data_IF_404020231280
#
_entry.id   IF_404020231280
#
_cell.length_a   1.000
_cell.length_b   1.000
_cell.length_c   1.000
_cell.angle_alpha   90.00
_cell.angle_beta   90.00
_cell.angle_gamma   90.00
#
_symmetry.space_group_name_H-M   'P 1'
#
loop_
_entity.id
_entity.type
_entity.pdbx_description
1 polymer ?
#
# COMPACT_ATOMS: atom_id res chain seq x y z
N UNK A 1 -40.21 13.62 -29.06
CA UNK A 1 -39.50 12.68 -28.08
C UNK A 1 -38.64 12.21 -29.04
N UNK A 2 -38.23 12.64 -30.30
CA UNK A 2 -37.06 11.75 -30.90
C UNK A 2 -35.52 12.85 -30.43
N UNK A 3 -36.00 14.08 -30.22
CA UNK A 3 -34.54 14.75 -29.90
C UNK A 3 -34.12 14.69 -28.35
N UNK A 4 -35.00 13.95 -27.84
CA UNK A 4 -34.48 13.91 -26.23
C UNK A 4 -33.94 12.33 -26.29
N UNK A 5 -34.26 11.91 -27.48
CA UNK A 5 -33.75 10.48 -27.53
C UNK A 5 -31.96 10.46 -28.23
N UNK A 6 -32.19 11.67 -28.84
CA UNK A 6 -31.02 11.88 -29.95
C UNK A 6 -29.99 12.36 -28.95
N UNK A 7 -30.26 13.73 -28.09
CA UNK A 7 -29.88 14.12 -27.35
C UNK A 7 -28.77 12.72 -25.59
N UNK A 8 -29.72 11.83 -25.89
CA UNK A 8 -29.58 10.84 -24.73
C UNK A 8 -28.41 9.96 -25.46
N UNK A 9 -28.56 9.94 -26.33
CA UNK A 9 -27.08 9.49 -26.97
C UNK A 9 -25.57 9.77 -27.46
N UNK A 10 -26.04 10.99 -27.99
CA UNK A 10 -24.77 12.07 -27.85
C UNK A 10 -24.14 12.43 -26.42
N UNK A 11 -24.87 12.59 -25.56
CA UNK A 11 -24.40 12.60 -24.28
C UNK A 11 -23.71 11.13 -23.48
N UNK A 12 -24.33 10.41 -24.17
CA UNK A 12 -23.90 8.47 -23.48
C UNK A 12 -22.43 8.73 -24.49
N UNK A 13 -21.96 9.06 -25.47
CA UNK A 13 -21.02 8.91 -26.30
C UNK A 13 -20.02 9.97 -25.50
N UNK A 14 -20.43 10.88 -25.42
CA UNK A 14 -19.24 11.97 -24.73
C UNK A 14 -18.81 11.50 -23.66
N UNK A 15 -19.62 11.16 -23.07
CA UNK A 15 -19.39 10.61 -21.76
C UNK A 15 -18.69 9.20 -21.45
N UNK A 16 -18.47 8.45 -22.08
CA UNK A 16 -17.98 7.28 -22.49
C UNK A 16 -16.76 7.65 -23.23
N UNK A 17 -16.36 8.54 -24.08
CA UNK A 17 -15.57 9.17 -24.43
C UNK A 17 -13.93 10.06 -23.78
N UNK A 18 -14.86 10.53 -22.98
CA UNK A 18 -14.43 11.49 -21.57
C UNK A 18 -13.76 10.39 -20.60
N UNK A 19 -14.24 9.63 -20.02
CA UNK A 19 -14.08 8.40 -19.32
C UNK A 19 -13.10 7.31 -19.91
N UNK A 20 -12.98 7.31 -21.17
CA UNK A 20 -11.83 6.81 -21.90
C UNK A 20 -10.42 7.66 -21.95
N UNK A 21 -10.29 8.67 -21.98
CA UNK A 21 -9.34 9.35 -22.37
C UNK A 21 -8.80 10.25 -20.55
N UNK A 22 -9.64 9.97 -19.25
CA UNK A 22 -9.15 10.56 -18.19
C UNK A 22 -8.82 9.05 -17.54
N UNK A 23 -9.30 7.88 -18.02
CA UNK A 23 -8.16 6.54 -17.40
C UNK A 23 -7.17 6.24 -17.98
N UNK A 24 -6.89 6.89 -19.42
CA UNK A 24 -5.17 6.75 -20.10
C UNK A 24 -4.64 7.67 -19.08
N UNK A 25 -5.07 8.87 -18.73
CA UNK A 25 -4.29 9.62 -17.86
C UNK A 25 -3.66 8.72 -16.50
N UNK A 26 -4.95 7.93 -15.94
CA UNK A 26 -4.32 7.41 -14.84
C UNK A 26 -3.53 6.51 -15.13
N UNK A 27 -3.56 5.74 -16.07
CA UNK A 27 -2.57 4.42 -16.43
C UNK A 27 -1.35 5.23 -16.63
N UNK A 28 -1.20 6.44 -17.08
CA UNK A 28 0.03 7.15 -16.95
C UNK A 28 0.56 7.35 -15.52
N UNK A 29 -0.62 8.15 -14.76
CA UNK A 29 0.30 8.26 -13.70
C UNK A 29 0.51 6.97 -12.66
N UNK A 30 0.33 6.03 -12.89
CA UNK A 30 0.11 4.14 -12.28
C UNK A 30 1.38 4.09 -12.52
N UNK A 31 1.68 3.89 -13.89
CA UNK A 31 2.63 3.30 -14.37
C UNK A 31 4.28 4.25 -14.08
N UNK A 32 4.04 5.83 -13.78
CA UNK A 32 5.04 6.97 -13.06
C UNK A 32 5.46 5.91 -11.25
N UNK A 33 4.13 6.17 -10.77
CA UNK A 33 4.24 5.76 -9.43
C UNK A 33 4.81 4.18 -9.56
N UNK A 34 4.87 3.02 -10.44
CA UNK A 34 5.04 1.82 -10.16
C UNK A 34 6.53 1.65 -10.29
N UNK A 35 6.99 2.29 -11.45
CA UNK A 35 7.96 2.48 -12.59
C UNK A 35 9.22 2.92 -11.06
N UNK A 36 9.00 4.31 -10.64
CA UNK A 36 9.75 4.87 -9.87
C UNK A 36 9.61 4.01 -8.30
N UNK A 37 8.56 3.37 -7.77
CA UNK A 37 8.61 2.72 -6.76
C UNK A 37 9.75 1.41 -6.97
N UNK A 38 9.51 0.95 -8.11
CA UNK A 38 10.25 -0.08 -8.65
C UNK A 38 12.05 0.10 -8.64
N UNK A 39 12.46 1.00 -8.83
CA UNK A 39 14.03 2.52 -9.51
C UNK A 39 13.93 2.22 -7.78
N UNK A 40 13.07 2.73 -6.71
CA UNK A 40 13.70 3.01 -5.30
C UNK A 40 13.95 2.05 -4.39
N UNK A 41 13.27 0.65 -4.88
CA UNK A 41 13.37 -0.83 -4.17
C UNK A 41 14.83 -1.50 -4.75
N UNK A 42 14.93 -1.09 -5.66
CA UNK A 42 16.21 -1.41 -6.71
C UNK A 42 18.03 -1.10 -6.15
N UNK A 43 17.42 -0.01 -5.30
CA UNK A 43 18.20 1.20 -5.04
C UNK A 43 18.86 0.58 -3.48
N UNK A 44 17.40 0.23 -2.81
CA UNK A 44 17.51 -0.50 -1.61
C UNK A 44 18.33 -1.28 -1.40
N UNK A 45 19.32 -1.10 0.39
CA UNK A 45 20.29 -2.39 0.59
C UNK A 45 19.34 -3.18 0.71
N UNK A 46 19.61 -4.82 0.47
CA UNK A 46 19.53 -5.69 1.12
C UNK A 46 18.47 -6.16 2.23
N UNK A 47 18.72 -5.43 3.28
CA UNK A 47 18.36 -5.77 4.46
C UNK A 47 17.25 -4.74 4.70
N UNK A 48 16.95 -3.96 3.87
CA UNK A 48 15.43 -3.13 3.71
C UNK A 48 14.42 -3.47 3.15
N UNK A 49 14.86 -4.38 1.72
CA UNK A 49 13.92 -5.40 0.99
C UNK A 49 13.25 -6.27 1.49
N UNK A 50 13.37 -6.67 2.57
CA UNK A 50 13.07 -8.29 3.33
C UNK A 50 11.49 -7.97 3.32
N UNK A 51 10.87 -6.59 3.38
CA UNK A 51 9.61 -6.56 4.39
C UNK A 51 8.62 -5.82 3.04
N UNK A 52 9.30 -5.46 1.84
CA UNK A 52 9.03 -4.29 1.11
C UNK A 52 8.49 -5.10 -0.34
N UNK A 53 9.15 -6.13 -0.71
CA UNK A 53 8.55 -7.01 -2.37
C UNK A 53 7.46 -6.98 -1.84
N UNK A 54 6.50 -7.61 -1.51
CA UNK A 54 4.92 -7.67 -1.19
C UNK A 54 4.06 -6.21 -1.84
N UNK A 55 4.43 -5.24 -0.83
CA UNK A 55 3.76 -4.16 -1.56
C UNK A 55 3.98 -3.61 -2.94
N UNK A 56 5.15 -3.91 -3.42
CA UNK A 56 5.57 -3.62 -5.14
C UNK A 56 4.88 -4.50 -5.49
N UNK A 57 4.93 -5.88 -5.40
CA UNK A 57 4.01 -7.00 -6.47
C UNK A 57 2.69 -6.92 -6.18
N UNK A 58 2.03 -5.75 -5.72
CA UNK A 58 0.65 -5.85 -5.16
C UNK A 58 0.36 -4.97 -5.73
N UNK A 59 1.40 -3.52 -6.10
CA UNK A 59 1.47 -2.45 -7.07
C UNK A 59 1.64 -3.11 -8.56
N UNK A 60 2.18 -3.66 -8.69
CA UNK A 60 2.52 -4.09 -10.11
C UNK A 60 0.84 -5.11 -10.89
N UNK A 61 0.72 -5.79 -9.55
CA UNK A 61 -0.88 -6.76 -9.92
C UNK A 61 -2.24 -5.45 -9.92
N UNK A 62 -2.26 -4.57 -9.92
CA UNK A 62 -3.04 -3.30 -8.79
C UNK A 62 -2.80 -2.48 -10.75
N UNK A 63 -1.71 -2.14 -11.17
CA UNK A 63 -1.67 -1.87 -12.36
C UNK A 63 -1.86 -2.67 -13.61
N UNK A 64 -1.77 -3.99 -13.61
CA UNK A 64 -1.93 -5.08 -14.84
C UNK A 64 -3.23 -4.94 -14.90
N UNK A 65 -3.94 -5.42 -13.62
CA UNK A 65 -5.41 -5.13 -13.23
C UNK A 65 -6.42 -4.38 -14.22
N UNK A 66 -5.68 -3.10 -13.83
CA UNK A 66 -6.21 -1.74 -14.34
C UNK A 66 -6.04 -1.30 -15.63
N UNK A 67 -5.27 -1.65 -16.06
CA UNK A 67 -4.94 -1.57 -17.73
C UNK A 67 -5.55 -2.46 -18.34
N UNK A 68 -5.50 -3.66 -17.89
CA UNK A 68 -6.76 -5.05 -18.81
C UNK A 68 -8.17 -4.37 -18.62
N UNK A 69 -8.28 -3.41 -17.74
CA UNK A 69 -9.99 -3.43 -17.32
C UNK A 69 -9.96 -1.92 -18.43
N UNK A 70 -9.14 -1.33 -18.45
CA UNK A 70 -9.21 0.43 -19.09
C UNK A 70 -9.31 -0.53 -20.78
N UNK A 71 -8.16 -1.26 -21.10
CA UNK A 71 -8.17 -1.39 -22.63
C UNK A 71 -9.67 -2.12 -22.67
N UNK A 72 -9.81 -2.98 -22.42
CA UNK A 72 -11.25 -3.78 -22.50
C UNK A 72 -12.47 -2.17 -22.49
N UNK A 73 -12.52 -1.07 -21.41
CA UNK A 73 -13.21 -0.09 -21.47
C UNK A 73 -12.93 1.03 -23.12
N UNK A 74 -12.00 0.87 -23.41
CA UNK A 74 -10.88 1.75 -24.78
C UNK A 74 -12.11 0.74 -25.95
N UNK A 75 -11.97 -0.40 -25.70
CA UNK A 75 -12.04 -1.42 -27.23
C UNK A 75 -13.88 -1.30 -27.18
N UNK A 76 -14.37 -1.42 -26.09
CA UNK A 76 -15.81 -0.86 -25.89
C UNK A 76 -16.20 0.23 -26.90
N UNK A 77 -15.86 1.69 -26.27
CA UNK A 77 -15.92 2.56 -27.11
C UNK A 77 -15.52 2.74 -28.50
N UNK A 78 -14.49 1.98 -28.71
CA UNK A 78 -13.83 1.54 -30.38
C UNK A 78 -15.30 1.32 -30.95
N UNK A 79 -15.59 -0.08 -30.84
CA UNK A 79 -17.12 -0.86 -31.55
C UNK A 79 -18.18 0.07 -31.21
N UNK A 80 -18.78 0.86 -30.17
CA UNK A 80 -19.80 1.80 -30.34
C UNK A 80 -19.72 2.64 -31.25
N UNK A 81 -18.15 3.13 -31.34
CA UNK A 81 -18.15 4.38 -32.41
C UNK A 81 -18.09 3.73 -34.06
N UNK A 82 -17.36 2.74 -33.89
CA UNK A 82 -17.59 2.02 -35.34
C UNK A 82 -18.37 1.68 -35.93
N UNK A 83 -19.35 1.12 -34.93
CA UNK A 83 -21.10 0.37 -35.59
C UNK A 83 -21.52 1.58 -35.53
N UNK A 84 -21.68 2.38 -34.09
CA UNK A 84 -22.77 3.76 -34.30
C UNK A 84 -22.13 4.68 -35.12
N UNK A 85 -21.46 5.02 -36.05
CA UNK A 85 -21.36 5.81 -37.01
C UNK A 85 -21.39 5.89 -37.89
N UNK A 86 -22.14 4.53 -38.38
CA UNK A 86 -23.08 4.29 -39.45
C UNK A 86 -24.64 4.12 -39.26
N UNK A 87 -25.10 3.94 -38.34
CA UNK A 87 -26.71 3.88 -37.93
C UNK A 87 -26.91 4.77 -37.48
N UNK A 88 -28.30 4.71 -36.52
CA UNK A 88 -29.29 5.66 -35.68
C UNK A 88 -28.66 5.85 -34.24
N UNK A 89 -28.52 7.23 -34.27
CA UNK A 89 -28.13 7.71 -32.38
C UNK A 89 -28.35 6.82 -31.61
N UNK A 90 -29.71 6.08 -31.71
CA UNK A 90 -30.97 5.33 -31.08
C UNK A 90 -29.41 3.79 -30.56
N UNK A 91 -28.87 3.20 -31.63
CA UNK A 91 -27.95 1.95 -32.00
C UNK A 91 -27.21 1.97 -30.76
N UNK A 92 -26.50 2.99 -30.50
CA UNK A 92 -25.37 3.51 -29.37
C UNK A 92 -26.23 2.67 -28.14
N UNK A 93 -27.56 3.17 -27.99
CA UNK A 93 -27.55 2.85 -26.30
C UNK A 93 -27.78 1.14 -26.91
N UNK A 94 -28.51 0.71 -27.66
CA UNK A 94 -29.01 -0.57 -27.76
C UNK A 94 -27.67 -1.07 -27.41
N UNK A 95 -26.38 -1.05 -28.59
CA UNK A 95 -24.71 -2.04 -28.84
C UNK A 95 -24.08 -1.75 -27.12
N UNK A 96 -24.57 -0.53 -26.65
CA UNK A 96 -23.92 -0.79 -25.16
C UNK A 96 -24.40 -1.64 -24.45
N UNK A 97 -25.62 -1.73 -24.02
CA UNK A 97 -26.36 -2.61 -23.47
C UNK A 97 -26.49 -4.19 -23.90
N UNK A 98 -25.96 -4.46 -25.15
CA UNK A 98 -25.52 -5.88 -25.81
C UNK A 98 -24.27 -6.11 -25.42
N UNK A 99 -23.20 -5.24 -25.39
CA UNK A 99 -21.76 -5.18 -25.27
C UNK A 99 -21.50 -6.08 -23.71
N UNK A 100 -22.55 -4.92 -22.81
CA UNK A 100 -22.50 -5.20 -21.69
C UNK A 100 -22.39 -6.57 -20.87
N UNK A 101 -23.00 -7.49 -22.16
CA UNK A 101 -23.35 -9.21 -21.65
C UNK A 101 -22.24 -9.95 -21.92
N UNK A 102 -21.26 -9.22 -23.11
CA UNK A 102 -20.08 -10.03 -23.72
C UNK A 102 -19.43 -10.49 -22.72
N UNK A 103 -18.71 -11.61 -23.03
CA UNK A 103 -17.38 -12.57 -21.94
C UNK A 103 -16.30 -11.51 -21.95
N UNK A 104 -15.52 -10.98 -22.86
CA UNK A 104 -14.50 -9.80 -23.23
C UNK A 104 -14.95 -8.75 -21.91
N UNK A 105 -15.89 -8.27 -21.78
CA UNK A 105 -16.55 -6.75 -21.36
C UNK A 105 -16.40 -7.30 -20.05
N UNK A 106 -17.36 -8.76 -19.42
CA UNK A 106 -17.11 -8.71 -18.29
C UNK A 106 -15.85 -8.90 -17.45
N UNK A 107 -14.94 -9.91 -18.33
CA UNK A 107 -13.73 -9.63 -17.71
C UNK A 107 -13.16 -8.60 -17.37
N UNK A 108 -13.01 -7.66 -18.40
CA UNK A 108 -13.12 -6.77 -18.10
C UNK A 108 -13.04 -5.38 -16.90
N UNK A 109 -14.49 -5.73 -16.74
CA UNK A 109 -15.19 -5.57 -15.53
C UNK A 109 -14.91 -6.04 -14.30
N UNK A 110 -14.64 -7.36 -14.56
CA UNK A 110 -14.46 -8.24 -13.00
C UNK A 110 -12.79 -8.01 -12.48
N UNK A 111 -11.82 -7.43 -13.61
CA UNK A 111 -10.37 -7.09 -13.60
C UNK A 111 -10.71 -5.59 -12.51
N UNK A 112 -11.50 -4.46 -12.65
CA UNK A 112 -11.97 -3.36 -12.26
C UNK A 112 -12.15 -3.48 -10.49
N UNK A 113 -12.90 -4.66 -10.10
CA UNK A 113 -13.39 -5.07 -9.23
C UNK A 113 -12.59 -5.50 -8.15
N UNK A 114 -11.49 -6.68 -8.59
CA UNK A 114 -10.38 -7.12 -7.87
C UNK A 114 -9.49 -5.89 -7.65
N UNK A 115 -9.19 -4.70 -8.57
CA UNK A 115 -9.03 -3.80 -8.33
C UNK A 115 -9.14 -3.20 -7.23
N UNK A 116 -10.07 -2.56 -6.50
CA UNK A 116 -11.36 -1.86 -5.84
C UNK A 116 -11.07 -3.09 -4.73
N UNK A 117 -10.85 -4.25 -4.93
CA UNK A 117 -11.44 -4.83 -3.38
C UNK A 117 -9.97 -5.33 -2.89
N UNK A 118 -8.03 -5.22 -3.61
CA UNK A 118 -7.14 -5.28 -3.44
C UNK A 118 -6.87 -3.62 -2.15
N UNK A 119 -7.33 -3.06 -3.11
CA UNK A 119 -7.26 -1.43 -2.84
C UNK A 119 -7.98 -1.60 -0.99
N UNK A 120 -9.21 -1.13 -1.62
CA UNK A 120 -9.70 -1.14 -0.32
C UNK A 120 -9.26 -2.46 0.85
N UNK A 121 -8.70 -3.45 0.72
CA UNK A 121 -8.10 -4.54 1.36
C UNK A 121 -7.09 -4.03 1.88
N UNK A 122 -5.99 -3.29 1.36
CA UNK A 122 -4.70 -2.73 1.49
C UNK A 122 -4.75 -1.49 2.91
N UNK A 123 -6.03 -0.82 2.61
CA UNK A 123 -5.89 0.10 3.96
C UNK A 123 -6.90 -0.56 5.09
N UNK A 124 -7.70 -1.92 4.93
CA UNK A 124 -8.04 -2.12 6.14
C UNK A 124 -6.77 -3.17 6.55
N UNK A 125 -5.80 -3.70 6.05
CA UNK A 125 -4.82 -4.35 6.34
C UNK A 125 -3.82 -3.44 7.43
N UNK A 126 -3.07 -2.30 6.39
CA UNK A 126 -2.79 -1.21 7.17
C UNK A 126 -3.56 -0.77 8.54
N UNK A 127 -4.41 -0.45 8.68
CA UNK A 127 -5.31 -0.21 9.82
C UNK A 127 -5.22 -1.43 10.90
N UNK A 128 -4.92 -2.71 10.59
CA UNK A 128 -5.08 -4.02 11.30
C UNK A 128 -3.71 -3.95 12.05
N UNK A 129 -2.97 -3.87 11.19
CA UNK A 129 -1.05 -3.62 11.84
C UNK A 129 -0.83 -2.50 12.25
N UNK A 130 -1.42 -1.23 12.20
CA UNK A 130 -1.25 -0.02 13.23
C UNK A 130 -1.55 -0.25 14.56
N UNK A 131 -2.57 -1.07 14.52
CA UNK A 131 -3.32 -1.26 16.13
C UNK A 131 -3.28 -2.13 16.23
N UNK A 132 -1.91 -2.93 16.64
CA UNK A 132 -1.08 -3.60 17.31
C UNK A 132 -2.01 -4.64 18.51
N UNK A 133 -2.21 -2.96 19.37
CA UNK A 133 -2.39 -3.38 21.24
C UNK A 133 -4.52 -3.57 20.87
N UNK A 134 -4.81 -2.96 20.15
CA UNK A 134 -6.24 -3.16 20.05
C UNK A 134 -7.16 -3.30 18.77
N UNK A 135 -6.59 -4.29 18.26
CA UNK A 135 -7.03 -4.94 17.14
C UNK A 135 -8.47 -5.00 16.81
N UNK A 136 -9.89 -5.32 17.90
CA UNK A 136 -10.81 -4.76 18.09
C UNK A 136 -11.62 -4.02 17.24
N UNK A 137 -10.49 -2.49 17.55
CA UNK A 137 -10.79 -1.21 16.63
C UNK A 137 -11.19 -1.87 14.97
N UNK A 138 -10.15 -2.53 14.40
CA UNK A 138 -10.43 -2.96 12.92
C UNK A 138 -11.57 -3.73 12.64
N UNK A 139 -12.19 -4.17 13.47
CA UNK A 139 -13.63 -4.90 13.52
C UNK A 139 -14.56 -4.13 12.60
N UNK A 140 -14.88 -2.77 12.79
CA UNK A 140 -15.82 -2.15 12.16
C UNK A 140 -15.30 -1.45 10.83
N UNK A 141 -14.09 -1.53 10.07
CA UNK A 141 -13.66 -1.54 9.11
C UNK A 141 -13.35 -2.45 8.41
N UNK A 142 -13.58 -3.58 8.90
CA UNK A 142 -13.21 -4.91 8.52
C UNK A 142 -14.84 -5.14 7.99
N UNK A 143 -15.88 -5.40 8.40
CA UNK A 143 -17.42 -5.34 9.01
C UNK A 143 -17.72 -4.43 7.60
N UNK A 144 -17.51 -3.29 7.34
CA UNK A 144 -17.86 -2.49 6.27
C UNK A 144 -17.14 -3.17 4.93
N UNK A 145 -15.66 -2.89 4.77
CA UNK A 145 -15.19 -3.72 3.96
C UNK A 145 -16.13 -5.07 2.85
N UNK A 146 -16.35 -5.96 4.41
CA UNK A 146 -17.34 -6.94 3.49
C UNK A 146 -18.04 -7.38 3.18
N UNK A 147 -18.95 -6.06 3.95
CA UNK A 147 -20.10 -5.29 3.23
C UNK A 147 -20.07 -4.67 1.94
N UNK A 148 -18.73 -3.82 1.60
CA UNK A 148 -18.47 -2.66 0.43
C UNK A 148 -18.55 -4.39 -0.76
N UNK A 149 -17.41 -5.68 -0.53
CA UNK A 149 -17.15 -6.52 -1.40
C UNK A 149 -18.67 -7.41 -1.75
N UNK A 150 -19.73 -7.75 -1.07
CA UNK A 150 -20.84 -8.43 -1.02
C UNK A 150 -22.12 -7.36 -1.65
N UNK A 151 -21.74 -6.00 -1.88
CA UNK A 151 -22.79 -5.33 -3.07
C UNK A 151 -21.93 -5.07 -3.89
N UNK A 152 -20.63 -4.89 -4.34
CA UNK A 152 -19.98 -5.65 -5.11
C UNK A 152 -20.36 -6.40 -5.98
N UNK A 153 -20.15 -7.67 -5.34
CA UNK A 153 -20.79 -8.84 -6.14
C UNK A 153 -22.07 -9.04 -6.45
N UNK A 154 -23.29 -8.43 -5.68
CA UNK A 154 -24.31 -8.09 -6.16
C UNK A 154 -24.70 -7.32 -7.53
N UNK A 155 -23.94 -6.32 -7.77
CA UNK A 155 -23.92 -5.25 -8.74
C UNK A 155 -23.05 -6.18 -9.81
N UNK A 156 -22.23 -6.84 -9.53
CA UNK A 156 -21.31 -8.03 -10.82
C UNK A 156 -22.75 -8.59 -11.61
N UNK A 157 -23.67 -9.55 -10.35
CA UNK A 157 -24.13 -10.95 -11.48
C UNK A 157 -25.57 -10.14 -11.96
N UNK A 158 -25.51 -8.82 -11.69
CA UNK A 158 -27.22 -8.24 -11.48
C UNK A 158 -26.36 -7.36 -13.25
N UNK A 159 -25.27 -7.34 -13.80
CA UNK A 159 -25.29 -6.86 -14.67
C UNK A 159 -25.71 -7.67 -16.11
N UNK A 160 -25.71 -9.18 -15.91
CA UNK A 160 -26.35 -10.14 -16.63
C UNK A 160 -27.81 -10.08 -16.96
N UNK A 161 -28.59 -9.17 -15.73
CA UNK A 161 -30.10 -9.66 -15.79
C UNK A 161 -30.71 -9.01 -16.68
N UNK A 162 -31.66 -9.36 -17.73
CA UNK A 162 -32.38 -9.13 -18.57
C UNK A 162 -33.18 -8.33 -18.54
N UNK A 163 -34.21 -8.36 -16.75
CA UNK A 163 -34.95 -7.75 -16.31
C UNK A 163 -35.30 -6.12 -16.07
N UNK A 164 -35.97 -5.34 -16.00
CA UNK A 164 -35.65 -4.16 -15.29
C UNK A 164 -35.74 -4.39 -13.67
N UNK A 165 -35.94 -5.47 -13.28
CA UNK A 165 -35.89 -5.72 -11.87
C UNK A 165 -34.40 -5.23 -11.71
N UNK A 166 -33.42 -6.39 -12.18
CA UNK A 166 -32.22 -6.15 -12.25
C UNK A 166 -30.92 -5.11 -12.56
N UNK A 167 -31.71 -4.37 -13.48
CA UNK A 167 -31.40 -3.01 -13.69
C UNK A 167 -31.33 -1.96 -12.12
N UNK A 168 -32.27 -2.25 -11.94
CA UNK A 168 -33.10 -1.05 -10.72
C UNK A 168 -31.84 -1.76 -9.25
N UNK A 169 -32.03 -3.27 -9.34
CA UNK A 169 -30.71 -3.61 -8.51
C UNK A 169 -29.24 -3.73 -8.83
N UNK A 170 -28.83 -3.62 -9.98
CA UNK A 170 -27.53 -3.17 -10.45
C UNK A 170 -27.06 -1.94 -9.96
N UNK A 171 -28.44 -0.66 -10.20
CA UNK A 171 -27.90 0.61 -9.80
C UNK A 171 -27.70 0.89 -8.39
N UNK A 172 -28.70 0.12 -7.36
CA UNK A 172 -29.02 0.31 -6.08
C UNK A 172 -27.57 -0.19 -5.30
N UNK A 173 -27.12 -1.49 -5.91
CA UNK A 173 -26.06 -1.97 -5.55
C UNK A 173 -24.83 -1.15 -5.15
N UNK A 174 -25.02 -0.67 -6.95
CA UNK A 174 -23.62 0.10 -7.31
C UNK A 174 -23.68 1.33 -6.06
N UNK A 175 -24.34 2.03 -5.89
CA UNK A 175 -24.39 2.94 -4.99
C UNK A 175 -24.00 2.84 -3.51
N UNK A 176 -24.71 1.98 -3.10
CA UNK A 176 -24.76 1.02 -2.30
C UNK A 176 -22.75 0.44 -2.07
N UNK A 177 -22.68 0.13 -2.68
CA UNK A 177 -21.16 -0.23 -2.94
C UNK A 177 -20.38 0.91 -2.80
N UNK A 178 -20.29 1.86 -3.37
CA UNK A 178 -19.56 2.98 -3.43
C UNK A 178 -19.77 3.77 -2.00
N UNK A 179 -20.76 3.92 -1.47
CA UNK A 179 -20.82 4.37 -0.51
C UNK A 179 -20.12 3.75 0.83
N UNK A 180 -20.32 2.43 0.87
CA UNK A 180 -19.64 1.49 1.53
C UNK A 180 -18.02 1.80 1.64
N UNK A 181 -17.45 2.05 0.32
CA UNK A 181 -16.14 1.66 0.66
C UNK A 181 -15.19 3.01 0.71
N UNK A 182 -16.59 4.18 -0.07
CA UNK A 182 -16.11 5.74 0.63
C UNK A 182 -15.95 5.61 2.04
N UNK A 183 -16.81 4.65 2.87
CA UNK A 183 -16.85 4.61 4.56
C UNK A 183 -16.26 3.95 4.85
N UNK A 184 -15.40 2.98 4.19
CA UNK A 184 -14.09 2.30 4.68
C UNK A 184 -12.90 3.09 4.54
N UNK A 185 -12.56 3.80 3.70
CA UNK A 185 -11.61 4.64 3.21
C UNK A 185 -12.11 5.84 4.39
N UNK A 186 -12.85 6.29 4.61
CA UNK A 186 -12.92 7.66 5.64
C UNK A 186 -12.81 6.77 7.59
N UNK A 187 -13.01 5.77 7.71
CA UNK A 187 -13.28 4.92 8.95
C UNK A 187 -11.98 4.74 9.08
N UNK A 188 -10.98 4.04 8.53
CA UNK A 188 -9.31 3.59 8.22
C UNK A 188 -8.65 5.40 8.25
N UNK A 189 -8.97 5.98 7.57
CA UNK A 189 -8.02 6.60 7.66
C UNK A 189 -8.20 7.95 9.25
N UNK A 190 -9.75 8.12 9.42
CA UNK A 190 -9.80 8.53 10.80
C UNK A 190 -8.76 7.67 12.13
N UNK A 191 -8.76 6.19 11.57
CA UNK A 191 -8.82 5.42 12.69
C UNK A 191 -7.01 5.51 12.53
N UNK A 192 -6.24 5.43 11.76
CA UNK A 192 -4.63 5.26 11.66
C UNK A 192 -4.23 7.09 11.83
N UNK A 193 -5.06 7.88 11.38
CA UNK A 193 -4.66 9.97 11.40
C UNK A 193 -4.64 9.75 13.25
N UNK A 194 -6.01 9.25 13.70
CA UNK A 194 -6.11 9.26 15.22
C UNK A 194 -4.75 8.35 15.90
N UNK A 195 -4.82 7.28 15.86
CA UNK A 195 -3.62 6.65 16.64
C UNK A 195 -2.16 7.46 16.25
N UNK A 196 -2.12 7.91 15.17
CA UNK A 196 -0.68 8.37 15.24
C UNK A 196 -0.76 9.69 15.54
N UNK A 197 -1.66 10.14 15.86
CA UNK A 197 -1.75 12.06 16.61
C UNK A 197 -1.29 11.52 18.11
N UNK A 198 -2.36 10.11 18.45
CA UNK A 198 -1.98 9.62 20.09
C UNK A 198 -0.74 9.43 20.16
N UNK A 199 0.07 8.55 19.12
CA UNK A 199 1.37 7.95 19.00
C UNK A 199 2.41 9.27 19.33
N UNK A 200 2.49 9.95 18.47
CA UNK A 200 2.77 10.90 18.58
C UNK A 200 2.76 12.31 19.86
N UNK A 201 1.65 12.26 20.68
CA UNK A 201 1.32 13.08 21.87
C UNK A 201 2.09 12.57 22.76
N UNK A 202 2.48 11.00 23.10
CA UNK A 202 2.64 10.24 23.93
C UNK A 202 4.52 10.36 23.98
N UNK A 203 4.80 10.28 22.42
CA UNK A 203 6.92 10.14 22.18
C UNK A 203 6.92 11.52 22.48
N UNK A 204 6.30 12.65 22.14
CA UNK A 204 6.83 14.35 22.38
C UNK A 204 7.10 14.49 23.76
N UNK A 205 6.82 13.96 25.13
CA UNK A 205 7.92 13.89 26.30
C UNK A 205 9.20 13.26 26.06
N UNK A 206 9.51 12.40 25.54
CA UNK A 206 10.77 11.93 25.13
C UNK A 206 11.45 11.78 24.04
N UNK A 207 11.16 12.56 22.89
CA UNK A 207 11.72 12.44 21.53
C UNK A 207 11.70 14.26 20.79
N UNK A 208 12.91 14.52 20.11
CA UNK A 208 13.60 15.82 19.40
C UNK A 208 12.46 15.40 18.46
N UNK A 209 11.44 17.04 18.14
CA UNK A 209 10.55 17.60 17.21
C UNK A 209 10.87 16.71 15.64
N UNK A 210 11.97 16.38 14.72
CA UNK A 210 12.54 16.12 14.01
C UNK A 210 11.48 15.00 13.61
N UNK A 211 11.84 13.50 14.75
CA UNK A 211 11.40 12.52 14.65
C UNK A 211 9.64 12.30 14.72
N UNK A 212 9.41 13.36 15.70
CA UNK A 212 7.69 13.80 15.68
C UNK A 212 6.99 13.97 13.67
N UNK A 213 8.03 15.06 12.80
CA UNK A 213 7.74 15.29 11.74
C UNK A 213 7.60 14.36 10.63
N UNK A 214 7.89 12.87 10.76
CA UNK A 214 7.72 11.96 10.04
C UNK A 214 6.11 11.93 10.21
N UNK A 215 5.75 11.64 11.68
CA UNK A 215 3.92 11.53 11.67
C UNK A 215 3.26 12.23 11.15
N UNK A 216 3.61 13.33 11.45
CA UNK A 216 2.59 14.80 10.42
C UNK A 216 2.56 14.02 9.09
N UNK A 217 4.17 14.31 8.68
CA UNK A 217 4.19 14.12 6.98
C UNK A 217 3.13 12.80 7.16
N UNK A 218 3.36 11.79 7.54
CA UNK A 218 2.50 10.06 7.00
C UNK A 218 0.84 10.53 7.10
N UNK A 219 0.81 11.67 8.00
CA UNK A 219 -0.88 11.69 8.36
C UNK A 219 -1.47 12.73 7.23
N UNK A 220 -0.49 13.63 6.71
CA UNK A 220 -0.71 14.62 6.07
C UNK A 220 -1.01 13.86 4.53
N UNK A 221 0.14 13.03 4.28
CA UNK A 221 -0.15 12.03 3.13
C UNK A 221 -1.77 11.28 2.63
N UNK A 222 -1.66 10.37 3.93
CA UNK A 222 -3.15 9.78 4.27
C UNK A 222 -4.18 11.02 3.86
N UNK A 223 -4.69 11.84 4.33
CA UNK A 223 -5.83 12.92 3.94
C UNK A 223 -5.49 13.27 2.91
N UNK A 224 -4.10 13.81 2.01
CA UNK A 224 -4.16 14.29 1.09
C UNK A 224 -4.42 13.47 0.16
N UNK A 225 -4.30 11.97 0.24
CA UNK A 225 -4.74 11.07 -0.56
C UNK A 225 -6.53 10.53 -0.45
N UNK A 226 -6.77 10.95 0.54
CA UNK A 226 -8.07 9.92 1.17
C UNK A 226 -9.43 11.49 0.72
N UNK A 227 -9.05 12.71 1.02
CA UNK A 227 -10.24 14.10 0.39
C UNK A 227 -10.65 13.72 -0.82
N UNK A 228 -9.47 13.90 -1.60
CA UNK A 228 -10.35 13.84 -3.51
C UNK A 228 -11.09 12.44 -3.23
N UNK A 229 -10.26 11.20 -2.88
CA UNK A 229 -11.11 9.84 -3.37
C UNK A 229 -12.74 10.10 -2.63
N UNK A 230 -12.70 10.47 -1.41
CA UNK A 230 -14.07 10.60 -0.74
C UNK A 230 -15.02 11.76 -1.13
N UNK A 231 -14.55 12.67 -2.02
CA UNK A 231 -15.22 13.71 -2.54
C UNK A 231 -15.54 13.21 -3.77
N UNK A 232 -14.91 12.66 -4.54
CA UNK A 232 -15.71 12.21 -5.96
C UNK A 232 -16.95 11.13 -5.71
N UNK A 233 -16.25 10.37 -4.63
CA UNK A 233 -17.82 8.93 -4.30
C UNK A 233 -18.72 9.72 -3.96
N UNK A 234 -18.78 11.04 -2.84
CA UNK A 234 -19.84 11.58 -2.64
C UNK A 234 -20.35 12.46 -3.56
N UNK A 235 -19.60 13.15 -4.43
CA UNK A 235 -19.93 13.64 -5.77
C UNK A 235 -20.87 12.51 -6.78
N UNK A 236 -20.41 11.81 -7.01
CA UNK A 236 -21.28 10.78 -7.84
C UNK A 236 -22.61 10.04 -6.86
N UNK A 237 -22.02 10.24 -5.75
CA UNK A 237 -23.89 10.24 -5.34
C UNK A 237 -24.73 11.25 -5.08
N UNK A 238 -23.93 12.29 -5.07
CA UNK A 238 -25.43 13.59 -5.00
C UNK A 238 -26.16 13.41 -6.49
N UNK A 239 -25.29 13.13 -7.26
CA UNK A 239 -25.54 12.72 -9.03
C UNK A 239 -26.02 11.65 -9.42
N UNK A 240 -26.17 10.11 -8.42
CA UNK A 240 -26.69 9.11 -8.60
C UNK A 240 -28.26 8.75 -9.22
N UNK A 241 -29.03 9.72 -8.82
CA UNK A 241 -30.24 10.13 -9.65
C UNK A 241 -30.78 11.17 -10.51
N UNK A 242 -29.91 11.08 -11.97
CA UNK A 242 -29.90 12.06 -12.92
C UNK A 242 -31.44 12.33 -13.48
N UNK A 243 -31.65 12.79 -12.92
CA UNK A 243 -33.53 13.56 -13.60
C UNK A 243 -33.50 14.52 -14.99
N UNK A 244 -32.07 14.40 -15.47
CA UNK A 244 -32.20 15.34 -16.73
C UNK A 244 -30.80 14.84 -17.32
N UNK A 245 -31.01 15.02 -18.59
CA UNK A 245 -29.74 14.04 -19.71
C UNK A 245 -28.43 15.36 -19.53
N UNK A 246 -28.43 16.70 -18.64
CA UNK A 246 -27.07 17.33 -18.37
C UNK A 246 -26.89 17.00 -17.26
N UNK A 247 -27.43 15.99 -16.35
CA UNK A 247 -26.88 15.68 -15.06
C UNK A 247 -26.15 13.97 -15.23
N UNK A 248 -26.33 13.72 -16.35
CA UNK A 248 -26.06 12.17 -16.78
C UNK A 248 -24.34 12.30 -17.09
N UNK A 249 -23.56 13.31 -17.69
CA UNK A 249 -22.51 13.20 -18.01
C UNK A 249 -21.75 13.85 -17.13
N UNK A 250 -22.06 14.38 -15.82
CA UNK A 250 -20.93 14.72 -14.83
C UNK A 250 -20.97 13.31 -13.97
N UNK A 251 -22.40 12.87 -14.18
CA UNK A 251 -22.52 11.55 -13.15
C UNK A 251 -21.29 10.24 -13.35
N UNK A 252 -20.95 9.95 -15.05
CA UNK A 252 -20.01 9.25 -15.15
C UNK A 252 -18.71 9.44 -15.02
N UNK A 253 -18.39 10.75 -15.37
CA UNK A 253 -17.09 11.47 -15.07
C UNK A 253 -16.46 11.09 -13.29
N UNK A 254 -17.88 11.31 -12.59
CA UNK A 254 -16.99 11.47 -11.05
C UNK A 254 -17.08 9.68 -10.83
N UNK A 255 -17.74 8.90 -11.17
CA UNK A 255 -17.79 7.31 -11.41
C UNK A 255 -16.19 7.01 -11.91
N UNK A 256 -16.02 7.20 -13.00
CA UNK A 256 -14.37 7.28 -13.77
C UNK A 256 -13.22 7.70 -12.42
N UNK A 257 -13.69 9.39 -11.73
CA UNK A 257 -12.60 9.87 -11.27
C UNK A 257 -12.55 9.00 -10.21
N UNK A 258 -13.82 8.51 -9.19
CA UNK A 258 -13.92 7.61 -8.16
C UNK A 258 -13.20 6.13 -8.70
N UNK A 259 -13.03 5.65 -9.29
CA UNK A 259 -12.22 4.20 -9.89
C UNK A 259 -10.90 4.27 -9.97
N UNK A 260 -10.72 5.77 -10.61
CA UNK A 260 -8.91 6.05 -11.13
C UNK A 260 -8.48 6.48 -9.79
N UNK A 261 -9.01 7.16 -8.70
CA UNK A 261 -8.58 7.28 -7.43
C UNK A 261 -8.08 6.37 -6.36
N UNK A 262 -9.33 5.43 -6.68
CA UNK A 262 -9.37 3.93 -5.61
C UNK A 262 -7.87 3.52 -5.93
N UNK A 263 -7.63 3.28 -8.04
CA UNK A 263 -6.73 2.82 -7.85
C UNK A 263 -5.23 3.39 -7.28
N UNK A 264 -5.31 4.53 -7.70
CA UNK A 264 -3.90 5.49 -7.41
C UNK A 264 -3.93 5.70 -6.15
N UNK A 265 -4.85 5.79 -4.96
CA UNK A 265 -4.42 6.61 -3.54
C UNK A 265 -3.96 5.43 -2.83
N UNK A 266 -4.12 4.03 -3.01
CA UNK A 266 -2.89 3.17 -2.60
C UNK A 266 -1.58 2.80 -2.68
N UNK A 267 -1.44 2.92 -4.36
CA UNK A 267 -0.01 3.04 -4.98
C UNK A 267 0.91 4.29 -4.66
N UNK A 268 0.04 5.65 -4.25
CA UNK A 268 0.42 6.11 -4.02
C UNK A 268 1.29 6.63 -2.26
N UNK A 269 0.39 5.72 -1.76
CA UNK A 269 0.37 5.90 -0.01
C UNK A 269 1.55 4.59 -0.10
N UNK A 270 1.71 4.08 -1.13
CA UNK A 270 2.81 2.87 -0.91
C UNK A 270 4.08 3.26 -1.77
N UNK A 271 3.79 4.26 -2.35
CA UNK A 271 4.99 5.34 -3.28
C UNK A 271 5.68 6.22 -1.85
N UNK A 272 5.11 6.94 -0.96
CA UNK A 272 4.96 7.82 -0.24
C UNK A 272 5.73 7.33 1.33
N UNK A 273 5.47 5.84 1.34
CA UNK A 273 5.80 5.21 2.73
C UNK A 273 7.61 4.73 2.20
N UNK A 274 7.54 4.31 0.66
CA UNK A 274 9.01 3.71 0.06
C UNK A 274 10.09 4.77 -0.10
N UNK A 275 9.27 5.99 -0.30
CA UNK A 275 10.26 7.36 -0.32
C UNK A 275 10.78 8.00 0.97
N UNK A 276 9.42 8.51 1.73
CA UNK A 276 9.67 9.09 2.74
C UNK A 276 10.69 8.49 3.86
N UNK A 277 10.98 7.47 3.91
CA UNK A 277 12.17 6.94 4.34
C UNK A 277 13.83 6.74 3.72
N UNK A 278 13.60 7.08 2.53
CA UNK A 278 15.38 7.50 1.53
C UNK A 278 15.54 9.12 2.00
N UNK A 279 14.54 10.04 1.90
CA UNK A 279 14.99 11.42 2.01
C UNK A 279 15.73 11.58 3.64
N UNK A 280 14.87 11.02 4.72
CA UNK A 280 15.88 11.12 6.33
C UNK A 280 17.21 10.22 6.18
N UNK A 281 17.87 9.35 5.05
CA UNK A 281 19.25 9.09 4.94
C UNK A 281 19.66 10.01 3.99
N UNK A 282 20.11 11.22 4.10
CA UNK A 282 21.04 11.90 3.37
C UNK A 282 20.91 12.76 5.02
N UNK A 283 22.18 12.84 6.00
CA UNK A 283 22.69 13.77 6.62
C UNK A 283 23.69 14.61 5.73
N UNK A 284 23.05 15.62 5.42
CA UNK A 284 23.58 16.78 5.04
C UNK A 284 25.32 16.47 5.50
N UNK A 285 26.63 16.51 5.13
CA UNK A 285 27.93 16.39 5.42
C UNK A 285 28.16 16.77 7.18
N UNK A 286 28.08 15.95 8.02
CA UNK A 286 28.84 15.81 9.02
C UNK A 286 30.40 16.41 8.48
N UNK A 287 30.52 17.71 8.66
CA UNK A 287 32.14 17.80 8.66
C UNK A 287 32.70 17.51 10.42
N UNK A 288 33.69 16.85 10.31
CA UNK A 288 34.34 16.21 11.27
C UNK A 288 34.42 16.77 12.68
N UNK A 289 34.10 16.22 14.44
CA UNK A 289 34.26 16.26 15.05
C UNK A 289 33.98 14.98 16.06
N UNK A 290 34.90 13.92 16.26
CA UNK A 290 34.53 12.71 17.20
C UNK A 290 33.53 12.96 18.56
N UNK A 291 32.45 12.43 18.61
CA UNK A 291 32.43 11.80 20.04
C UNK A 291 31.01 10.74 19.91
N UNK A 292 31.65 9.58 20.42
CA UNK A 292 30.77 8.27 20.31
C UNK A 292 29.35 8.50 21.32
N UNK A 293 28.09 8.28 19.95
CA UNK A 293 27.25 7.98 20.67
C UNK A 293 26.49 7.05 19.61
N UNK A 294 26.38 5.81 20.35
CA UNK A 294 25.53 4.60 19.12
C UNK A 294 24.03 5.32 19.33
N UNK A 295 23.52 6.02 18.26
CA UNK A 295 22.21 6.05 17.91
C UNK A 295 21.40 5.25 17.72
N UNK A 296 20.76 4.18 18.77
CA UNK A 296 19.78 3.09 18.31
C UNK A 296 19.08 3.75 17.45
N UNK A 297 18.62 3.93 16.47
CA UNK A 297 17.17 4.24 15.72
C UNK A 297 16.12 3.41 15.69
N UNK A 298 15.36 2.52 16.51
CA UNK A 298 14.79 1.41 16.29
C UNK A 298 13.63 1.39 15.28
N UNK A 299 14.36 1.42 14.10
CA UNK A 299 12.97 0.91 12.96
C UNK A 299 11.46 0.65 13.63
N UNK A 300 10.71 1.47 12.96
CA UNK A 300 9.50 0.81 12.49
C UNK A 300 9.68 -0.04 11.60
N UNK A 301 9.90 -1.38 12.10
CA UNK A 301 9.88 -2.70 11.55
C UNK A 301 8.46 -3.22 11.57
N UNK A 302 7.84 -3.71 10.59
CA UNK A 302 6.83 -4.30 10.67
C UNK A 302 7.30 -5.79 10.43
N UNK A 303 7.37 -6.49 11.30
CA UNK A 303 8.31 -7.37 11.36
C UNK A 303 7.44 -8.01 12.87
N UNK A 304 6.68 -9.30 12.59
CA UNK A 304 6.13 -9.97 13.29
C UNK A 304 6.90 -10.59 14.08
N UNK A 305 7.22 -10.56 15.20
CA UNK A 305 8.07 -11.12 16.72
C UNK A 305 6.81 -12.68 16.77
N UNK A 306 7.25 -13.37 16.84
CA UNK A 306 6.40 -14.62 17.57
C UNK A 306 7.31 -14.94 18.58
N UNK A 307 6.59 -14.88 19.75
CA UNK A 307 7.15 -15.08 20.99
C UNK A 307 7.14 -16.62 20.61
N UNK A 308 7.74 -17.31 21.44
CA UNK A 308 8.06 -18.99 21.71
C UNK A 308 8.85 -18.65 23.04
N UNK A 309 7.92 -19.16 24.23
CA UNK A 309 8.63 -19.09 25.86
C UNK A 309 9.36 -20.12 25.59
N UNK A 310 10.57 -19.83 26.77
CA UNK A 310 10.55 -20.54 28.02
C UNK A 310 11.34 -21.64 28.06
N UNK A 311 12.62 -21.55 28.21
CA UNK A 311 12.92 -22.87 29.32
C UNK A 311 14.08 -22.14 30.37
N UNK A 312 14.05 -22.34 31.14
CA UNK A 312 14.17 -21.83 32.78
C UNK A 312 15.68 -22.02 32.95
N UNK A 313 16.70 -21.67 33.11
CA UNK A 313 17.58 -22.09 34.18
C UNK A 313 19.02 -21.07 34.72
N UNK A 314 18.38 -21.15 36.19
CA UNK A 314 19.59 -21.00 37.19
C UNK A 314 20.11 -19.39 37.18
N UNK A 315 19.67 -18.27 37.83
CA UNK A 315 20.24 -17.47 38.59
C UNK A 315 20.30 -17.36 40.12
N UNK A 316 21.98 -17.96 40.95
CA UNK A 316 22.01 -17.38 41.90
C UNK A 316 23.55 -16.94 41.68
N UNK A 317 23.69 -15.73 42.17
CA UNK A 317 24.87 -14.78 42.65
C UNK A 317 24.31 -14.75 43.63
N UNK A 318 24.90 -14.71 44.47
CA UNK A 318 24.92 -13.50 46.10
C UNK A 318 26.01 -13.50 46.68
N UNK A 319 26.54 -11.84 46.47
CA UNK A 319 27.51 -11.37 46.73
C UNK A 319 27.23 -10.58 48.01
N UNK A 320 28.13 -11.16 48.84
CA UNK A 320 28.53 -10.64 50.43
C UNK A 320 30.33 -10.90 50.62
N UNK A 321 30.86 -9.66 50.18
CA UNK A 321 31.90 -8.97 51.20
C UNK A 321 32.39 -9.38 52.12
N UNK A 322 33.76 -9.81 52.46
CA UNK A 322 35.31 -9.51 52.96
C UNK A 322 36.32 -10.38 52.78
N UNK A 323 37.48 -9.36 52.95
CA UNK A 323 38.41 -9.80 53.10
C UNK A 323 39.24 -9.57 54.57
N UNK A 324 40.34 -9.68 55.90
CA UNK A 324 41.41 -9.90 55.11
C UNK A 324 42.20 -10.79 56.12
N UNK A 325 43.35 -11.47 56.04
CA UNK A 325 44.50 -11.69 56.79
C UNK A 325 44.72 -13.01 57.06
N UNK A 326 46.20 -13.58 57.15
CA UNK A 326 47.19 -14.39 57.41
C UNK A 326 46.82 -15.80 57.02
N UNK A 327 48.17 -16.76 56.95
CA UNK A 327 49.09 -16.92 57.25
C UNK A 327 50.12 -17.88 56.01
N UNK A 328 51.33 -17.78 56.71
CA UNK A 328 52.37 -18.54 55.70
C UNK A 328 52.26 -20.51 56.22
N UNK A 329 53.07 -21.16 55.65
CA UNK A 329 53.68 -22.42 55.52
C UNK A 329 53.49 -23.31 54.79
N UNK A 330 54.17 -24.33 54.44
CA UNK A 330 55.65 -24.67 54.53
C UNK A 330 55.81 -25.52 53.24
N UNK A 331 57.21 -25.33 53.01
CA UNK A 331 57.99 -26.07 51.96
C UNK A 331 57.80 -27.98 52.08
N UNK A 332 57.68 -28.59 51.32
CA UNK A 332 58.51 -29.68 50.93
C UNK A 332 59.49 -30.24 49.64
N UNK A 333 60.48 -30.19 50.17
CA UNK A 333 61.58 -30.50 49.06
C UNK A 333 61.57 -31.69 48.05
N UNK A 334 62.01 -31.95 47.18
CA UNK A 334 62.86 -32.31 46.14
C UNK A 334 63.72 -33.71 47.00
N UNK A 335 63.88 -35.47 46.34
CA UNK A 335 64.88 -35.32 45.02
C UNK A 335 64.17 -36.33 43.90
N UNK A 336 64.85 -35.75 43.05
CA UNK A 336 65.44 -37.01 42.32
C UNK A 336 65.97 -36.32 40.47
N UNK A 337 67.17 -35.38 39.96
CA UNK A 337 68.11 -35.58 39.38
C UNK A 337 67.60 -35.75 38.07
N UNK A 338 67.53 -34.31 37.34
CA UNK A 338 68.68 -33.72 36.37
C UNK A 338 68.68 -34.20 35.09
N UNK A 339 69.40 -33.58 33.71
CA UNK A 339 68.99 -32.38 33.57
C UNK A 339 68.64 -32.05 32.16
N UNK A 340 68.73 -30.81 32.17
CA UNK A 340 69.46 -29.46 31.20
C UNK A 340 70.03 -29.93 30.17
N UNK A 341 69.33 -29.64 28.83
CA UNK A 341 69.76 -28.80 27.63
C UNK A 341 69.17 -27.48 26.94
N UNK A 342 69.42 -26.49 27.81
CA UNK A 342 68.68 -25.46 25.99
C UNK A 342 70.22 -24.87 25.73
N UNK A 343 69.66 -24.90 24.15
CA UNK A 343 71.26 -23.77 23.25
C UNK A 343 70.42 -23.20 22.45
N UNK A 344 69.78 -21.97 22.43
CA UNK A 344 70.16 -20.77 21.76
C UNK A 344 70.65 -21.23 20.19
N UNK A 345 70.38 -20.33 18.89
CA UNK A 345 70.65 -19.05 18.04
C UNK A 345 71.06 -19.65 16.88
N UNK A 346 70.87 -19.25 15.85
CA UNK A 346 71.21 -18.18 14.93
C UNK A 346 70.65 -18.30 13.45
N UNK A 347 69.87 -16.73 13.24
CA UNK A 347 69.70 -16.63 11.65
C UNK A 347 71.17 -16.80 10.87
N UNK A 348 71.61 -15.77 9.68
CA UNK A 348 70.33 -15.66 8.44
C UNK A 348 70.81 -16.49 7.07
N UNK A 349 70.35 -16.10 6.27
CA UNK A 349 70.63 -15.37 4.47
C UNK A 349 70.04 -16.52 3.21
N UNK A 350 69.30 -15.80 2.32
CA UNK A 350 70.21 -16.00 1.46
C UNK A 350 69.21 -17.21 0.49
N UNK A 351 67.80 -17.13 -0.97
CA UNK A 351 68.88 -16.37 -2.09
C UNK A 351 67.48 -16.45 -3.30
N UNK A 352 67.64 -15.39 -4.18
CA UNK A 352 66.65 -15.17 -5.19
C UNK A 352 66.19 -16.05 -6.38
N UNK A 353 65.09 -15.98 -7.07
CA UNK A 353 65.20 -15.93 -8.32
C UNK A 353 63.60 -16.58 -8.46
N UNK A 354 62.84 -16.20 -9.15
CA UNK A 354 62.74 -15.29 -10.54
C UNK A 354 61.98 -16.42 -12.04
N UNK A 355 61.39 -16.36 -12.77
CA UNK A 355 60.67 -17.08 -13.89
C UNK A 355 60.31 -18.58 -13.62
N UNK A 356 58.66 -18.48 -14.45
CA UNK A 356 58.81 -18.15 -15.81
C UNK A 356 57.37 -18.05 -15.94
#
# INVERSE_FOLDING_TARGET
MANTRDQLAFATVRTLYSITVVSFVAIGIQLFVCSYGLSLFLEAPKHIRKGRTPYIVISWIIFVLFCLAQTGDAYQMFEILYHGAAGDPLDVLRLRHEDDRVWWRLSSTFCIYIVNWIADGLLVYRCYIIWTDKRWVCILPFLTYLSSMAMAIVTFVSIRGSTSIFARINAKALSSWIYLSVGVNFLVTGLITFRLLRLRRQMAQFMPMSELRVYLGVVAILVESAVPLTLTGLAFATVSNPKSVQERIPNGMFLVLWFSLNAICPQMIIFRVTTGRSWLRHPESRTSTNTEAEGVMTNIAFTRERETGISDTGSRSFDKIESPQEEKVLNIEDPRLGPVIDVRRREPAETSVSSV
#
